data_IF_636582249069
#
_entry.id   IF_636582249069
#
_cell.length_a   1.000
_cell.length_b   1.000
_cell.length_c   1.000
_cell.angle_alpha   90.00
_cell.angle_beta   90.00
_cell.angle_gamma   90.00
#
_symmetry.space_group_name_H-M   'P 1'
#
loop_
_entity.id
_entity.type
_entity.pdbx_description
1 polymer ?
#
# COMPACT_ATOMS: atom_id res chain seq x y z
N UNK A 1 -1.85 -6.58 -11.93
CA UNK A 1 -1.00 -7.03 -11.84
C UNK A 1 -0.91 -6.96 -10.31
N UNK A 2 -0.50 -8.33 -9.82
CA UNK A 2 -0.72 -9.10 -8.73
C UNK A 2 0.23 -8.21 -7.47
N UNK A 3 -0.21 -8.05 -6.41
CA UNK A 3 0.39 -7.15 -5.29
C UNK A 3 0.41 -8.16 -4.16
N UNK A 4 1.10 -7.97 -2.92
CA UNK A 4 1.05 -8.57 -1.35
C UNK A 4 1.27 -7.23 -0.39
N UNK A 5 0.21 -6.88 -0.19
CA UNK A 5 -0.13 -5.71 0.89
C UNK A 5 0.43 -6.35 2.34
N UNK A 6 -0.19 -7.70 2.36
CA UNK A 6 -0.36 -8.23 3.71
C UNK A 6 0.64 -8.43 4.26
N UNK A 7 1.83 -8.41 3.49
CA UNK A 7 3.70 -9.02 4.35
C UNK A 7 4.29 -7.71 2.99
N UNK A 8 4.49 -6.28 4.08
CA UNK A 8 4.81 -5.74 3.59
C UNK A 8 6.28 -5.03 4.64
N UNK A 9 7.49 -5.42 4.09
CA UNK A 9 8.55 -5.21 4.75
C UNK A 9 8.90 -3.76 5.15
N UNK A 10 9.03 -3.46 5.94
CA UNK A 10 9.42 -2.06 6.73
C UNK A 10 9.96 -1.44 7.71
N UNK A 11 11.41 -0.95 7.45
CA UNK A 11 12.92 -1.17 8.13
C UNK A 11 12.31 0.14 8.81
N UNK A 12 12.71 -0.17 10.35
CA UNK A 12 12.20 0.37 11.23
C UNK A 12 13.67 1.35 11.70
N UNK A 13 14.72 1.38 11.05
CA UNK A 13 15.95 2.43 11.66
C UNK A 13 16.50 2.44 10.01
N UNK A 14 17.07 3.87 9.97
CA UNK A 14 17.49 4.18 8.68
C UNK A 14 18.81 3.66 7.84
N UNK A 15 19.71 2.84 8.83
CA UNK A 15 20.21 1.85 8.65
C UNK A 15 19.69 0.54 7.82
N UNK A 16 18.67 0.47 8.09
CA UNK A 16 17.72 -0.97 7.33
C UNK A 16 18.54 -2.35 8.01
N UNK A 17 18.85 -2.44 9.31
CA UNK A 17 18.78 -3.42 10.45
C UNK A 17 18.41 -4.06 10.48
N UNK A 18 16.98 -3.43 11.01
CA UNK A 18 15.44 -4.01 11.40
C UNK A 18 14.29 -3.93 10.80
N UNK A 19 13.68 -4.59 10.91
CA UNK A 19 12.74 -4.88 9.35
C UNK A 19 11.31 -5.63 10.22
N UNK A 20 10.33 -4.89 9.83
CA UNK A 20 9.26 -5.76 10.46
C UNK A 20 8.27 -6.05 9.17
N UNK A 21 7.74 -6.79 9.08
CA UNK A 21 6.87 -7.28 7.97
C UNK A 21 5.47 -7.14 8.43
N UNK A 22 5.08 -6.06 8.03
CA UNK A 22 3.41 -5.67 8.36
C UNK A 22 2.46 -5.75 7.30
N UNK A 23 1.15 -6.02 7.92
CA UNK A 23 -0.34 -5.88 6.97
C UNK A 23 -0.26 -4.30 6.61
N UNK A 24 0.21 -4.05 5.18
CA UNK A 24 -0.06 -2.61 5.18
C UNK A 24 -2.09 -2.25 4.01
N UNK A 25 -2.87 -3.89 4.46
CA UNK A 25 -3.65 -3.38 3.50
C UNK A 25 -4.90 -2.78 4.14
N UNK A 26 -5.36 -2.60 5.27
CA UNK A 26 -6.04 -2.18 6.10
C UNK A 26 -5.53 -0.69 6.39
N UNK A 27 -4.27 -0.36 6.52
CA UNK A 27 -3.65 1.14 6.79
C UNK A 27 -4.02 2.36 5.64
N UNK A 28 -3.39 1.24 4.38
CA UNK A 28 -3.60 1.70 2.40
C UNK A 28 -5.02 2.14 2.56
N UNK A 29 -6.15 1.01 2.94
CA UNK A 29 -7.46 1.38 2.51
C UNK A 29 -8.10 1.98 3.27
N UNK A 30 -7.64 2.70 4.94
CA UNK A 30 -7.77 3.54 5.48
C UNK A 30 -7.86 4.89 5.15
N UNK A 31 -6.76 5.03 4.69
CA UNK A 31 -6.27 6.17 4.41
C UNK A 31 -6.70 6.64 2.93
N UNK A 32 -7.11 5.67 1.97
CA UNK A 32 -7.49 6.15 0.43
C UNK A 32 -9.45 6.01 0.83
N UNK A 33 -9.77 5.77 2.17
CA UNK A 33 -11.26 6.17 2.25
C UNK A 33 -11.37 7.09 3.23
N UNK A 34 -10.95 7.50 3.73
CA UNK A 34 -9.99 8.94 4.54
C UNK A 34 -9.91 10.19 3.33
N UNK A 35 -8.67 9.74 3.06
CA UNK A 35 -8.17 11.06 1.95
C UNK A 35 -8.45 11.16 0.63
N UNK A 36 -9.16 9.74 0.66
CA UNK A 36 -9.15 9.66 -1.64
C UNK A 36 -10.43 10.56 -1.78
N UNK A 37 -10.59 10.79 -3.32
CA UNK A 37 -11.64 11.72 -4.20
C UNK A 37 -12.01 10.80 -4.84
N UNK A 38 -13.31 10.17 -4.77
CA UNK A 38 -14.32 9.87 -6.06
C UNK A 38 -14.63 8.74 -5.69
N UNK A 39 -15.73 7.70 -6.86
CA UNK A 39 -16.15 6.60 -6.94
C UNK A 39 -14.52 5.47 -6.61
N UNK A 40 -13.85 5.73 -7.14
CA UNK A 40 -12.88 4.74 -7.95
C UNK A 40 -12.12 4.32 -6.52
N UNK A 41 -11.55 5.78 -5.58
CA UNK A 41 -11.28 5.39 -4.39
C UNK A 41 -11.76 4.68 -3.51
N UNK A 42 -13.15 4.35 -3.09
CA UNK A 42 -13.85 4.01 -2.24
C UNK A 42 -14.06 2.65 -2.75
N UNK A 43 -13.76 2.65 -4.23
CA UNK A 43 -14.24 0.79 -4.28
C UNK A 43 -12.49 0.78 -4.02
N UNK A 44 -11.59 0.93 -4.09
CA UNK A 44 -10.29 0.41 -4.02
C UNK A 44 -9.62 -0.01 -2.72
N UNK A 45 -10.74 1.48 -1.66
CA UNK A 45 -10.58 1.24 -0.05
C UNK A 45 -11.23 -0.44 -0.05
N UNK A 46 -12.26 -0.62 -0.31
CA UNK A 46 -12.91 -1.60 0.22
C UNK A 46 -12.65 -2.92 0.06
N UNK A 47 -11.97 -2.83 -1.26
CA UNK A 47 -11.50 -4.47 -2.10
C UNK A 47 -10.22 -4.54 -1.31
N UNK A 48 -8.87 -3.17 -1.20
CA UNK A 48 -8.21 -3.76 0.30
C UNK A 48 -8.35 -3.89 1.19
N UNK A 49 -9.34 -3.80 1.86
CA UNK A 49 -9.46 -4.25 2.91
C UNK A 49 -10.63 -5.35 3.31
N UNK A 50 -11.10 -6.13 2.25
CA UNK A 50 -11.83 -7.20 2.30
C UNK A 50 -11.57 -8.43 2.25
N UNK A 51 -10.45 -8.07 1.06
CA UNK A 51 -9.06 -9.21 0.30
C UNK A 51 -8.12 -9.48 1.34
N UNK A 52 -8.19 -10.94 1.21
CA UNK A 52 -7.12 -12.16 1.95
C UNK A 52 -6.28 -11.93 1.12
N UNK A 53 -4.46 -12.11 1.30
CA UNK A 53 -3.56 -12.34 0.30
C UNK A 53 -3.28 -11.35 -0.60
N UNK A 54 -2.60 -11.62 -1.87
CA UNK A 54 -2.30 -10.78 -3.29
C UNK A 54 -3.68 -10.54 -3.39
N UNK A 55 -3.85 -9.45 -4.44
CA UNK A 55 -4.46 -8.67 -4.48
C UNK A 55 -4.09 -7.75 -6.00
N UNK A 56 -5.12 -8.42 -6.95
CA UNK A 56 -4.88 -8.27 -8.18
C UNK A 56 -5.24 -6.46 -8.32
N UNK A 57 -4.57 -6.00 -9.00
CA UNK A 57 -5.39 -4.31 -9.12
C UNK A 57 -4.44 -3.70 -11.17
N UNK A 58 -5.07 -2.79 -11.21
CA UNK A 58 -5.22 -2.34 -12.61
C UNK A 58 -4.38 -1.17 -11.90
N UNK A 59 -3.94 -0.62 -13.48
CA UNK A 59 -3.00 0.67 -13.51
C UNK A 59 -3.57 2.16 -12.68
N UNK A 60 -5.01 2.42 -12.55
CA UNK A 60 -5.75 3.29 -12.03
C UNK A 60 -5.47 2.61 -10.53
N UNK A 61 -5.41 2.02 -10.24
CA UNK A 61 -5.73 1.56 -8.78
C UNK A 61 -3.80 1.70 -8.61
N UNK A 62 -3.08 0.98 -9.33
CA UNK A 62 -1.47 1.52 -8.82
C UNK A 62 -0.94 2.95 -8.75
N UNK A 63 -2.00 3.97 -9.61
CA UNK A 63 -1.54 5.22 -9.53
C UNK A 63 -2.11 5.41 -7.52
N UNK A 64 -3.48 5.04 -7.72
CA UNK A 64 -3.76 5.65 -6.32
C UNK A 64 -2.98 5.23 -5.33
N UNK A 65 -2.39 3.80 -5.19
CA UNK A 65 -1.76 3.49 -4.27
C UNK A 65 -0.42 4.05 -4.30
N UNK A 66 0.16 3.99 -5.29
CA UNK A 66 1.43 4.71 -5.21
C UNK A 66 1.43 6.15 -4.83
N UNK A 67 0.74 6.97 -5.15
CA UNK A 67 0.19 7.96 -4.19
C UNK A 67 -0.14 8.38 -3.02
N UNK A 68 -0.67 7.33 -2.55
CA UNK A 68 -0.98 7.18 -0.95
C UNK A 68 0.75 6.87 -0.70
N UNK A 69 1.15 6.50 -1.22
CA UNK A 69 2.59 5.38 -0.35
C UNK A 69 3.78 6.62 -0.31
N UNK A 70 3.66 7.38 -1.44
CA UNK A 70 4.57 8.79 -1.61
C UNK A 70 4.30 9.66 -1.07
N UNK A 71 2.87 10.06 -0.81
CA UNK A 71 2.56 11.49 0.23
C UNK A 71 1.88 10.99 1.52
N UNK A 72 1.06 10.17 1.97
CA UNK A 72 0.47 9.66 3.05
C UNK A 72 1.10 8.77 4.03
N UNK A 73 2.00 8.10 3.58
CA UNK A 73 2.89 7.30 4.53
C UNK A 73 3.37 7.73 4.85
N UNK A 74 4.39 7.12 6.32
CA UNK A 74 5.71 7.49 6.50
C UNK A 74 6.76 6.97 5.64
N UNK A 75 7.95 7.70 5.14
CA UNK A 75 9.20 7.47 4.41
C UNK A 75 9.27 5.96 4.42
N UNK A 76 9.44 4.91 5.51
CA UNK A 76 9.69 3.77 5.68
C UNK A 76 9.26 2.62 5.53
N UNK A 77 7.45 3.18 5.12
CA UNK A 77 6.16 2.56 4.94
C UNK A 77 5.96 2.48 3.34
N UNK A 78 6.30 4.10 3.00
CA UNK A 78 5.98 4.44 1.37
C UNK A 78 6.97 3.69 0.91
N UNK A 79 8.04 3.23 0.99
CA UNK A 79 9.46 2.28 0.26
C UNK A 79 8.75 1.07 0.37
N UNK A 80 8.36 0.63 1.28
CA UNK A 80 7.74 -0.96 1.28
C UNK A 80 7.04 -1.22 0.60
N UNK A 81 5.62 -0.03 0.41
CA UNK A 81 4.51 -0.33 -0.20
C UNK A 81 5.22 -0.66 -1.99
N UNK A 82 5.78 0.39 -1.98
CA UNK A 82 6.56 1.12 -3.35
C UNK A 82 7.42 -0.03 -4.13
N UNK A 83 7.81 -0.90 -3.19
CA UNK A 83 8.52 -2.36 -3.99
C UNK A 83 7.49 -3.77 -4.10
N UNK A 84 6.17 -3.46 -3.52
CA UNK A 84 5.32 -4.22 -4.24
C UNK A 84 4.83 -4.17 -5.59
N UNK A 85 4.81 -3.01 -5.67
CA UNK A 85 4.04 -1.88 -6.51
C UNK A 85 5.05 -2.05 -8.30
N UNK A 86 6.62 -1.62 -7.98
CA UNK A 86 7.32 -1.84 -8.74
C UNK A 86 8.69 -2.86 -8.36
N UNK A 87 8.17 -4.23 -8.69
CA UNK A 87 9.37 -5.39 -8.52
C UNK A 87 10.60 -5.15 -9.31
N UNK A 88 11.87 -5.09 -9.06
CA UNK A 88 12.61 -4.49 -10.11
C UNK A 88 13.01 -6.19 -10.59
#
# INVERSE_FOLDING_TARGET
MKINLERVEVFTDLSKTQCAVMDMRKEIANVIYERGQGLACSVLAHKLYETQGEVEIDDSEKEIISRVAEQLLTPAAGEGVMKQIKPE
#
